data_IF_595104757634
#
_entry.id   IF_595104757634
#
_cell.length_a   1.000
_cell.length_b   1.000
_cell.length_c   1.000
_cell.angle_alpha   90.00
_cell.angle_beta   90.00
_cell.angle_gamma   90.00
#
_symmetry.space_group_name_H-M   'P 1'
#
loop_
_entity.id
_entity.type
_entity.pdbx_description
1 polymer ?
#
# COMPACT_ATOMS: atom_id res chain seq x y z
N UNK A 1 17.25 -20.17 -5.34
CA UNK A 1 16.13 -19.52 -5.85
C UNK A 1 15.19 -18.57 -5.13
N UNK A 2 15.04 -18.00 -6.17
CA UNK A 2 13.42 -17.19 -5.40
C UNK A 2 12.55 -17.79 -5.86
N UNK A 3 11.17 -17.56 -5.68
CA UNK A 3 10.25 -18.40 -5.46
C UNK A 3 9.58 -17.23 -6.22
N UNK A 4 8.31 -17.32 -6.91
CA UNK A 4 7.05 -16.78 -7.36
C UNK A 4 7.11 -15.72 -6.79
N UNK A 5 6.78 -15.84 -5.27
CA UNK A 5 6.32 -14.45 -4.93
C UNK A 5 7.59 -13.28 -4.46
N UNK A 6 8.54 -13.83 -4.55
CA UNK A 6 9.74 -13.28 -4.09
C UNK A 6 9.63 -12.62 -5.76
N UNK A 7 9.87 -13.27 -6.64
CA UNK A 7 10.16 -12.26 -7.97
C UNK A 7 9.31 -11.09 -8.01
N UNK A 8 7.81 -11.45 -8.02
CA UNK A 8 6.72 -10.17 -8.31
C UNK A 8 7.10 -9.16 -7.19
N UNK A 9 7.49 -9.54 -5.57
CA UNK A 9 7.82 -8.70 -4.57
C UNK A 9 9.06 -7.55 -5.36
N UNK A 10 9.96 -8.03 -5.58
CA UNK A 10 10.64 -7.38 -6.70
C UNK A 10 10.20 -6.51 -7.22
N UNK A 11 9.69 -7.00 -8.40
CA UNK A 11 9.19 -6.32 -9.64
C UNK A 11 7.93 -5.31 -9.56
N UNK A 12 7.32 -5.53 -8.23
CA UNK A 12 6.42 -4.17 -7.39
C UNK A 12 7.23 -3.00 -6.58
N UNK A 13 8.21 -3.62 -6.09
CA UNK A 13 9.43 -2.77 -5.32
C UNK A 13 9.84 -1.84 -6.01
N UNK A 14 9.41 -2.26 -7.63
CA UNK A 14 10.88 -1.39 -8.22
C UNK A 14 9.53 -0.01 -9.31
N UNK A 15 8.03 -0.33 -8.50
CA UNK A 15 7.22 0.43 -9.40
C UNK A 15 7.32 1.91 -8.79
N UNK A 16 7.36 3.04 -9.46
CA UNK A 16 7.66 4.07 -9.24
C UNK A 16 6.15 4.50 -8.34
N UNK A 17 6.01 6.22 -7.64
CA UNK A 17 5.05 6.56 -7.00
C UNK A 17 3.68 6.27 -8.13
N UNK A 18 4.10 7.22 -9.03
CA UNK A 18 2.75 7.43 -10.09
C UNK A 18 2.31 5.98 -10.48
N UNK A 19 3.12 4.58 -10.70
CA UNK A 19 2.79 3.50 -11.43
C UNK A 19 1.72 2.85 -10.15
N UNK A 20 1.89 3.36 -8.95
CA UNK A 20 1.23 2.47 -7.88
C UNK A 20 -0.19 3.33 -8.02
N UNK A 21 -0.14 4.45 -8.15
CA UNK A 21 -1.62 5.44 -8.30
C UNK A 21 -2.50 4.93 -9.68
N UNK A 22 -1.62 4.06 -10.69
CA UNK A 22 -2.71 3.77 -11.60
C UNK A 22 -2.74 1.84 -11.36
N UNK A 23 -1.87 1.60 -11.06
CA UNK A 23 -1.56 0.41 -10.73
C UNK A 23 -3.25 -0.05 -9.60
N UNK A 24 -3.55 0.91 -8.55
CA UNK A 24 -5.05 1.14 -8.19
C UNK A 24 -6.37 1.17 -8.26
N UNK A 25 -6.04 1.55 -9.25
CA UNK A 25 -7.23 1.66 -9.95
C UNK A 25 -7.37 3.09 -10.31
N UNK A 26 -6.87 4.63 -9.90
CA UNK A 26 -6.94 5.83 -9.67
C UNK A 26 -6.24 6.29 -11.40
N UNK A 27 -6.82 7.67 -11.40
CA UNK A 27 -6.57 8.10 -12.45
C UNK A 27 -4.70 8.46 -12.28
N UNK A 28 -4.01 9.01 -13.24
CA UNK A 28 -2.93 9.04 -13.31
C UNK A 28 -2.48 10.61 -12.95
N UNK A 29 -1.61 10.53 -11.90
CA UNK A 29 -0.98 11.63 -11.27
C UNK A 29 0.22 11.85 -10.40
N UNK A 30 0.82 13.37 -10.35
CA UNK A 30 2.17 12.76 -9.59
C UNK A 30 2.34 12.58 -8.71
N UNK A 31 2.81 11.65 -7.94
CA UNK A 31 3.40 11.13 -6.90
C UNK A 31 5.06 11.50 -6.20
N UNK A 32 4.89 10.87 -4.42
CA UNK A 32 6.38 11.00 -4.73
C UNK A 32 6.05 10.11 -3.18
N UNK A 33 6.92 9.37 -3.12
CA UNK A 33 7.28 8.64 -1.55
C UNK A 33 7.35 9.47 -0.34
N UNK A 34 6.83 9.34 0.38
CA UNK A 34 7.01 9.69 2.11
C UNK A 34 7.72 8.74 3.01
N UNK A 35 7.73 8.85 3.79
CA UNK A 35 7.97 8.37 5.11
C UNK A 35 7.14 7.44 5.36
N UNK A 36 6.90 6.18 5.72
CA UNK A 36 6.09 5.21 5.81
C UNK A 36 5.83 4.96 7.68
N UNK A 37 7.29 5.42 7.87
CA UNK A 37 7.12 4.66 9.42
C UNK A 37 6.65 6.21 10.41
N UNK A 38 5.80 5.66 11.22
CA UNK A 38 5.29 6.61 12.24
C UNK A 38 5.40 6.44 13.47
N UNK A 39 6.63 5.63 13.56
CA UNK A 39 6.80 5.33 15.18
C UNK A 39 6.24 4.99 15.65
N UNK A 40 5.63 4.88 16.83
CA UNK A 40 4.79 3.61 17.75
C UNK A 40 4.28 2.63 17.24
N UNK A 41 3.68 2.82 16.13
CA UNK A 41 2.59 2.01 15.34
C UNK A 41 2.88 1.09 15.23
N UNK A 42 2.49 0.23 15.41
CA UNK A 42 2.60 -1.50 14.89
C UNK A 42 1.70 -1.68 13.64
N UNK A 43 2.04 -2.73 12.75
CA UNK A 43 1.63 -2.54 11.14
C UNK A 43 1.26 -1.76 10.72
N UNK A 44 2.41 -1.02 10.26
CA UNK A 44 2.97 0.24 9.46
C UNK A 44 2.78 -0.65 8.39
N UNK A 45 2.33 0.43 6.98
CA UNK A 45 1.97 0.19 5.33
C UNK A 45 3.69 0.01 4.78
N UNK A 46 3.72 -0.61 4.01
CA UNK A 46 5.24 -1.29 3.24
C UNK A 46 5.47 0.03 2.74
N UNK A 47 5.06 0.77 2.00
CA UNK A 47 5.13 2.32 1.43
C UNK A 47 3.95 2.97 1.55
N UNK A 48 4.32 4.32 1.48
CA UNK A 48 3.44 5.80 1.85
C UNK A 48 3.92 6.53 0.34
N UNK A 49 2.79 7.22 -0.24
CA UNK A 49 3.09 7.72 -1.30
C UNK A 49 1.88 9.00 -1.09
N UNK A 50 1.99 10.05 -1.70
CA UNK A 50 1.51 11.67 -1.72
C UNK A 50 1.22 11.75 -2.75
N UNK A 51 -0.22 11.64 -3.57
CA UNK A 51 -0.53 11.99 -5.01
C UNK A 51 -1.29 13.31 -5.12
N UNK A 52 -0.49 14.04 -5.59
CA UNK A 52 -1.28 15.51 -6.04
C UNK A 52 -2.94 15.64 -6.83
N UNK A 53 -3.19 16.14 -5.70
CA UNK A 53 -4.75 16.12 -5.95
C UNK A 53 -5.11 17.31 -5.37
N UNK A 54 -6.92 17.72 -5.63
CA UNK A 54 -7.07 18.81 -5.04
C UNK A 54 -8.10 18.46 -4.12
N UNK A 55 -8.10 17.97 -2.67
CA UNK A 55 -6.67 18.47 -2.34
C UNK A 55 -5.77 17.06 -2.39
N UNK A 56 -4.73 17.20 -2.19
CA UNK A 56 -3.54 15.87 -2.37
C UNK A 56 -4.22 14.87 -1.34
N UNK A 57 -3.43 13.81 -1.40
CA UNK A 57 -4.22 12.76 -0.71
C UNK A 57 -3.09 11.50 -0.42
N UNK A 58 -3.43 11.00 0.24
CA UNK A 58 -2.63 9.69 0.72
C UNK A 58 -2.08 8.01 0.55
N UNK A 59 -1.22 7.54 -0.04
CA UNK A 59 -1.69 5.95 -0.65
C UNK A 59 -1.09 4.96 0.76
N UNK A 60 -1.40 4.70 1.32
CA UNK A 60 -0.47 3.51 2.09
C UNK A 60 -0.85 1.88 1.42
N UNK A 61 0.22 1.40 0.80
CA UNK A 61 0.64 0.13 0.12
C UNK A 61 1.05 -0.91 1.16
N UNK A 62 -0.03 -1.81 1.38
CA UNK A 62 0.55 -3.18 2.14
C UNK A 62 0.64 -4.52 1.30
N UNK A 63 1.90 -5.45 1.75
CA UNK A 63 2.17 -6.30 0.85
C UNK A 63 1.57 -7.72 1.94
N UNK A 64 0.81 -8.41 1.30
CA UNK A 64 0.21 -9.41 2.32
C UNK A 64 0.74 -10.82 1.57
N UNK A 65 1.01 -11.88 2.33
CA UNK A 65 1.24 -13.18 1.46
C UNK A 65 0.57 -14.02 2.08
N UNK A 66 0.33 -13.69 3.41
CA UNK A 66 -1.02 -15.17 4.52
C UNK A 66 -1.84 -15.01 4.10
N UNK A 67 -2.97 -15.53 4.75
CA UNK A 67 -4.16 -15.50 4.52
C UNK A 67 -4.96 -14.86 5.97
N UNK A 68 -4.38 -14.42 6.63
CA UNK A 68 -4.99 -13.28 7.86
C UNK A 68 -4.66 -12.27 7.08
N UNK A 69 -5.58 -11.64 5.97
CA UNK A 69 -5.73 -10.11 5.75
C UNK A 69 -6.45 -9.59 7.04
N UNK A 70 -7.81 -10.46 7.35
CA UNK A 70 -8.50 -9.52 8.09
C UNK A 70 -8.44 -9.24 9.51
N UNK A 71 -7.08 -10.54 9.69
CA UNK A 71 -6.89 -9.77 11.07
C UNK A 71 -5.85 -9.19 11.44
N UNK A 72 -5.47 -8.40 9.65
CA UNK A 72 -4.44 -6.84 9.58
C UNK A 72 -4.88 -5.74 9.60
N UNK A 73 -6.73 -5.79 9.22
CA UNK A 73 -7.44 -4.84 9.07
C UNK A 73 -7.25 -3.70 10.08
N UNK A 74 -7.46 -3.62 11.68
CA UNK A 74 -7.20 -3.21 12.41
C UNK A 74 -6.20 -2.46 12.56
N UNK A 75 -4.91 -2.92 12.25
CA UNK A 75 -4.01 -2.04 12.50
C UNK A 75 -3.58 -1.17 10.89
N UNK A 76 -3.94 -1.77 10.19
CA UNK A 76 -4.26 -0.85 8.96
C UNK A 76 -5.13 0.53 9.39
N UNK A 77 -6.13 0.30 9.56
CA UNK A 77 -6.92 1.16 10.03
C UNK A 77 -6.57 2.20 11.02
N UNK A 78 -5.82 1.98 11.98
CA UNK A 78 -5.09 2.61 13.13
C UNK A 78 -4.15 3.64 12.16
N UNK A 79 -3.64 2.80 11.77
CA UNK A 79 -2.25 3.30 10.68
C UNK A 79 -2.51 4.30 9.70
N UNK A 80 -3.54 4.29 9.27
CA UNK A 80 -4.32 5.33 8.41
C UNK A 80 -4.91 6.55 8.66
N UNK A 81 -5.43 6.29 10.32
CA UNK A 81 -6.14 7.58 10.82
C UNK A 81 -4.34 8.13 11.87
N UNK A 82 -3.33 7.05 12.00
CA UNK A 82 -2.52 7.93 12.68
C UNK A 82 -1.47 8.84 11.60
N UNK A 83 -1.61 8.66 9.99
CA UNK A 83 -1.49 8.97 8.54
C UNK A 83 -2.37 10.12 8.64
N UNK A 84 -3.16 10.53 8.40
CA UNK A 84 -4.71 11.14 8.11
C UNK A 84 -4.24 12.20 9.41
N UNK A 85 -3.84 11.84 10.87
CA UNK A 85 -3.79 12.91 12.06
C UNK A 85 -2.23 13.53 11.88
N UNK A 86 -1.75 13.32 10.98
CA UNK A 86 0.03 13.78 11.31
C UNK A 86 -0.27 14.84 10.10
N UNK A 87 -0.78 14.03 8.38
CA UNK A 87 -0.32 15.48 7.34
C UNK A 87 -2.01 16.35 7.00
N UNK A 88 -2.83 15.60 7.72
CA UNK A 88 -4.26 16.48 7.31
C UNK A 88 -4.75 15.44 6.00
N UNK A 89 -4.29 14.95 5.22
CA UNK A 89 -4.75 14.45 4.17
C UNK A 89 -5.92 13.33 4.25
N UNK A 90 -6.29 13.32 3.59
CA UNK A 90 -6.97 11.93 3.28
C UNK A 90 -6.12 10.28 2.65
N UNK A 91 -6.54 9.66 3.48
CA UNK A 91 -5.90 8.18 3.20
C UNK A 91 -6.27 7.46 2.58
N UNK A 92 -5.71 6.80 1.71
CA UNK A 92 -6.50 5.30 0.91
C UNK A 92 -5.16 3.63 1.29
N UNK A 93 -6.32 3.19 0.99
CA UNK A 93 -5.35 1.77 1.34
C UNK A 93 -5.23 1.10 0.59
N UNK A 94 -3.90 0.36 -0.83
CA UNK A 94 -3.94 -0.39 -1.26
C UNK A 94 -3.35 -1.98 -0.79
N UNK A 95 -4.26 -2.58 -0.57
CA UNK A 95 -3.60 -3.93 -0.25
C UNK A 95 -3.29 -4.89 -1.30
N UNK A 96 -1.81 -5.30 -1.11
CA UNK A 96 -1.46 -6.14 -2.39
C UNK A 96 -1.10 -7.68 -1.91
N UNK A 97 -2.12 -8.51 -2.19
CA UNK A 97 -2.05 -9.90 -2.07
C UNK A 97 -0.96 -10.65 -2.90
N UNK A 98 -0.08 -10.79 -2.36
CA UNK A 98 0.75 -12.00 -2.76
C UNK A 98 0.95 -13.30 -2.46
N UNK A 99 0.46 -14.39 -3.45
CA UNK A 99 -0.08 -15.26 -3.09
C UNK A 99 0.68 -16.52 -3.92
N UNK A 100 1.30 -17.53 -3.50
CA UNK A 100 2.15 -18.59 -4.16
C UNK A 100 0.99 -19.41 -4.81
N UNK A 101 1.07 -19.38 -6.18
CA UNK A 101 0.11 -19.68 -7.38
C UNK A 101 -1.21 -19.22 -7.28
N UNK A 102 -1.28 -18.10 -6.72
CA UNK A 102 -2.79 -17.25 -6.72
C UNK A 102 -3.44 -17.00 -7.81
N UNK A 103 -4.42 -17.58 -7.76
CA UNK A 103 -5.61 -17.18 -8.40
C UNK A 103 -6.62 -16.04 -7.76
N UNK A 104 -6.12 -15.13 -8.96
CA UNK A 104 -6.42 -13.67 -8.43
C UNK A 104 -7.96 -13.76 -8.41
N UNK A 105 -8.26 -14.67 -9.24
CA UNK A 105 -10.48 -14.28 -9.42
C UNK A 105 -10.67 -15.04 -7.81
N UNK A 106 -10.14 -14.89 -6.85
CA UNK A 106 -10.77 -15.13 -5.43
C UNK A 106 -10.75 -13.82 -4.92
N UNK A 107 -10.44 -13.31 -5.16
CA UNK A 107 -10.11 -11.23 -4.68
C UNK A 107 -10.66 -10.72 -5.21
N UNK A 108 -11.70 -10.89 -6.72
CA UNK A 108 -12.37 -9.81 -7.31
C UNK A 108 -13.73 -9.35 -6.54
#
# INVERSE_FOLDING_TARGET
>A
MPGPIDDALKHLTELSPQDWVVRGGWPAATAALIDADIGTISGAADKAIRVSGTPDWLLAIDFQSGHDVLGKLPDLLLYNSALFKRHGLPVRTLLVLLHKGADSRKFR
#
